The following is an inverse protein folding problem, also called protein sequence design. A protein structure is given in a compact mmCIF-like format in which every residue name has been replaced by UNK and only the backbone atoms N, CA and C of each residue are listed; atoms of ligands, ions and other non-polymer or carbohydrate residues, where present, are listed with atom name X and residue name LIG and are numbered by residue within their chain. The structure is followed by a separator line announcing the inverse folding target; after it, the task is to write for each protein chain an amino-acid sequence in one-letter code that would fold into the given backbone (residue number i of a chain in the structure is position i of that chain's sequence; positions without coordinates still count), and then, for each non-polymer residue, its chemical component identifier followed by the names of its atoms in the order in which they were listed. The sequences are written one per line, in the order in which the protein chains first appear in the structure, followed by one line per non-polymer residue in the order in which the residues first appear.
data_IF_726010439420
#
_entry.id   IF_726010439420
#
_cell.length_a   1.000
_cell.length_b   1.000
_cell.length_c   1.000
_cell.angle_alpha   90.00
_cell.angle_beta   90.00
_cell.angle_gamma   90.00
#
_symmetry.space_group_name_H-M   'P 1'
#
loop_
_entity.id
_entity.type
_entity.pdbx_description
1 polymer ?
#
# COMPACT_ATOMS: atom_id res chain seq x y z
N UNK A 1 7.04 -23.23 -1.69
CA UNK A 1 5.67 -21.93 -1.22
C UNK A 1 5.40 -21.28 -2.61
N UNK A 2 4.44 -21.11 -3.13
CA UNK A 2 3.86 -20.24 -3.90
C UNK A 2 3.52 -19.03 -3.56
N UNK A 3 4.04 -18.14 -2.60
CA UNK A 3 3.69 -16.79 -2.82
C UNK A 3 4.02 -15.83 -3.92
N UNK A 4 2.27 -15.12 -3.82
CA UNK A 4 2.00 -14.26 -4.51
C UNK A 4 2.21 -12.81 -3.81
N UNK A 5 3.27 -11.79 -4.27
CA UNK A 5 3.14 -10.42 -4.11
C UNK A 5 2.40 -9.51 -5.00
N UNK A 6 1.43 -8.44 -4.35
CA UNK A 6 0.44 -7.78 -5.03
C UNK A 6 1.78 -6.77 -5.47
N UNK A 7 2.14 -6.65 -6.55
CA UNK A 7 2.75 -5.09 -7.24
C UNK A 7 2.29 -4.51 -7.70
N UNK A 8 0.91 -4.92 -8.11
CA UNK A 8 0.27 -3.33 -9.00
C UNK A 8 0.16 -2.14 -8.66
N UNK A 9 0.35 -1.56 -7.13
CA UNK A 9 0.63 -1.05 -6.55
C UNK A 9 1.72 -0.11 -6.85
N UNK A 10 2.49 -0.87 -7.56
CA UNK A 10 4.01 0.36 -7.76
C UNK A 10 3.62 1.18 -9.13
N UNK A 11 3.70 2.38 -9.10
CA UNK A 11 3.37 3.42 -10.20
C UNK A 11 4.47 3.24 -11.10
N UNK A 12 4.35 4.02 -12.29
CA UNK A 12 4.89 3.71 -13.38
C UNK A 12 5.69 5.57 -13.37
N UNK A 13 4.76 6.44 -13.53
CA UNK A 13 4.77 7.79 -13.59
C UNK A 13 5.28 9.09 -12.59
N UNK A 14 4.75 8.15 -10.77
CA UNK A 14 5.01 8.79 -9.93
C UNK A 14 5.21 7.91 -8.62
N UNK A 15 6.62 7.85 -7.86
CA UNK A 15 6.75 7.16 -7.04
C UNK A 15 6.25 7.36 -5.80
N UNK A 16 5.12 7.43 -5.36
CA UNK A 16 4.56 7.56 -4.10
C UNK A 16 4.70 6.42 -3.00
N UNK A 17 4.24 7.15 -1.89
CA UNK A 17 4.71 6.42 -0.20
C UNK A 17 4.32 4.86 -0.44
N UNK A 18 3.10 4.94 -1.19
CA UNK A 18 2.61 3.22 -1.41
C UNK A 18 3.57 2.25 -2.54
N UNK A 19 3.79 3.11 -3.59
CA UNK A 19 4.21 2.62 -4.47
C UNK A 19 5.63 2.35 -4.00
N UNK A 20 6.20 2.86 -3.52
CA UNK A 20 7.53 2.85 -2.57
C UNK A 20 7.62 1.22 -1.52
N UNK A 21 6.48 1.76 -0.58
CA UNK A 21 6.16 0.43 -0.07
C UNK A 21 6.03 -0.66 -0.30
N UNK A 22 5.67 -1.18 -1.60
CA UNK A 22 5.02 -1.62 -2.38
C UNK A 22 6.59 -2.29 -2.61
N UNK A 23 7.37 -1.53 -3.57
CA UNK A 23 7.98 -2.42 -3.95
C UNK A 23 9.58 -2.50 -3.07
N UNK A 24 9.63 -1.37 -2.10
CA UNK A 24 11.11 -1.95 -1.06
C UNK A 24 10.46 -3.29 -0.09
N UNK A 25 8.83 -3.49 0.19
CA UNK A 25 8.51 -4.87 0.45
C UNK A 25 8.73 -5.95 0.02
N UNK A 26 8.53 -5.68 -1.41
CA UNK A 26 8.49 -6.44 -2.40
C UNK A 26 9.54 -7.21 -2.35
N UNK A 27 10.94 -6.31 -2.63
CA UNK A 27 12.19 -6.60 -3.15
C UNK A 27 12.99 -6.77 -1.67
N UNK A 28 12.56 -6.92 -0.53
CA UNK A 28 12.72 -7.35 0.56
C UNK A 28 12.44 -9.29 0.97
N UNK A 29 11.12 -9.17 0.63
CA UNK A 29 10.51 -10.48 0.64
C UNK A 29 11.37 -11.33 -0.78
N UNK A 30 11.30 -11.22 -1.54
CA UNK A 30 12.30 -11.68 -2.85
C UNK A 30 13.05 -12.00 -2.50
N UNK A 31 14.02 -11.29 -1.67
CA UNK A 31 15.55 -11.36 -1.18
C UNK A 31 15.56 -12.37 -0.56
N UNK A 32 14.67 -12.65 0.54
CA UNK A 32 14.65 -13.96 1.20
C UNK A 32 13.80 -15.48 0.98
N UNK A 33 13.20 -15.29 -0.69
CA UNK A 33 12.88 -16.44 -0.99
C UNK A 33 12.59 -16.37 -2.34
N UNK A 34 13.80 -16.24 -2.96
CA UNK A 34 13.60 -15.70 -4.65
C UNK A 34 12.79 -16.62 -5.62
N UNK A 35 12.88 -18.21 -5.38
CA UNK A 35 12.51 -18.79 -6.32
C UNK A 35 10.86 -19.14 -5.64
N UNK A 36 10.31 -18.51 -4.50
CA UNK A 36 8.69 -19.01 -4.56
C UNK A 36 8.34 -17.60 -4.49
N UNK A 37 8.87 -16.60 -4.81
CA UNK A 37 7.77 -15.24 -5.08
C UNK A 37 7.19 -15.28 -6.40
N UNK A 38 6.02 -14.96 -6.95
CA UNK A 38 5.89 -14.44 -8.06
C UNK A 38 4.84 -12.77 -7.63
N UNK A 39 5.47 -12.02 -8.73
CA UNK A 39 4.89 -10.20 -8.41
C UNK A 39 3.12 -10.28 -9.38
N UNK A 40 2.31 -10.01 -9.22
CA UNK A 40 1.28 -9.67 -9.90
C UNK A 40 1.65 -8.39 -10.24
N UNK A 41 1.64 -7.65 -11.52
CA UNK A 41 1.62 -6.37 -11.95
C UNK A 41 0.71 -5.89 -12.94
N UNK A 42 0.30 -5.02 -13.63
CA UNK A 42 -0.66 -4.74 -14.34
C UNK A 42 0.09 -4.21 -15.33
N UNK A 43 1.27 -3.25 -15.40
CA UNK A 43 2.16 -2.82 -16.54
C UNK A 43 3.73 -3.30 -16.33
N UNK A 44 4.24 -3.74 -17.17
CA UNK A 44 5.49 -4.56 -17.40
C UNK A 44 6.40 -3.40 -16.89
N UNK A 45 5.96 -1.75 -16.92
CA UNK A 45 6.82 -0.74 -16.87
C UNK A 45 7.12 -0.89 -14.96
N UNK A 46 6.43 -1.31 -14.29
CA UNK A 46 6.44 -1.86 -12.74
C UNK A 46 7.91 -2.91 -12.79
N UNK A 47 8.53 -3.64 -13.43
CA UNK A 47 9.51 -4.40 -13.45
C UNK A 47 10.20 -3.67 -13.27
N UNK A 48 10.84 -2.31 -13.39
CA UNK A 48 11.79 -1.27 -13.83
C UNK A 48 12.02 -1.64 -11.72
N UNK A 49 10.88 -1.36 -10.77
CA UNK A 49 11.04 -1.43 -9.82
C UNK A 49 11.14 -2.22 -8.81
N UNK A 50 11.20 -3.45 -9.21
CA UNK A 50 11.50 -5.23 -9.11
C UNK A 50 12.77 -5.62 -9.04
N UNK A 51 13.10 -6.79 -8.52
CA UNK A 51 14.19 -7.59 -8.52
C UNK A 51 14.38 -7.81 -9.85
N UNK A 52 15.57 -8.13 -10.37
CA UNK A 52 15.98 -8.22 -11.57
C UNK A 52 15.84 -9.53 -12.02
N UNK A 53 14.88 -10.52 -13.05
CA UNK A 53 14.75 -11.71 -13.16
C UNK A 53 13.74 -12.49 -12.29
N UNK A 54 13.27 -11.48 -11.37
CA UNK A 54 12.13 -11.94 -10.38
C UNK A 54 10.89 -12.52 -11.17
N UNK A 55 10.25 -13.49 -11.12
CA UNK A 55 8.98 -14.51 -11.32
C UNK A 55 8.24 -13.09 -11.25
N UNK A 56 6.94 -13.28 -12.71
CA UNK A 56 5.96 -12.18 -12.24
C UNK A 56 4.41 -12.56 -13.31
N UNK A 57 3.80 -12.60 -12.65
CA UNK A 57 1.79 -12.43 -13.55
C UNK A 57 1.55 -11.23 -14.19
N UNK A 58 1.45 -10.92 -15.18
CA UNK A 58 0.86 -10.06 -15.40
C UNK A 58 -0.90 -10.18 -15.57
N UNK A 59 -1.71 -9.31 -14.43
CA UNK A 59 -2.92 -9.52 -14.11
C UNK A 59 -3.89 -8.10 -14.25
N UNK A 60 -4.69 -7.85 -14.25
CA UNK A 60 -5.46 -6.46 -14.37
C UNK A 60 -5.32 -5.85 -13.15
N UNK A 61 -5.68 -4.52 -13.58
CA UNK A 61 -5.30 -3.32 -12.68
C UNK A 61 -6.06 -3.30 -11.77
N UNK A 62 -5.46 -2.65 -10.70
CA UNK A 62 -6.08 -2.94 -8.87
C UNK A 62 -7.17 -1.64 -9.20
N UNK A 63 -7.42 -1.16 -10.37
CA UNK A 63 -8.63 0.35 -10.45
C UNK A 63 -9.47 -0.56 -11.34
N UNK A 64 -9.57 -1.81 -11.85
CA UNK A 64 -10.14 -2.38 -12.99
C UNK A 64 -11.63 -3.26 -12.01
N UNK A 65 -12.91 -2.46 -12.79
CA UNK A 65 -13.86 -2.96 -12.41
C UNK A 65 -14.02 -5.17 -11.78
N UNK A 66 -13.23 -5.74 -12.13
CA UNK A 66 -12.43 -6.98 -11.69
C UNK A 66 -12.14 -6.83 -11.11
N UNK A 67 -11.62 -5.96 -9.81
CA UNK A 67 -10.69 -6.22 -8.65
C UNK A 67 -11.78 -7.00 -7.40
N UNK A 68 -13.05 -6.77 -7.30
CA UNK A 68 -13.60 -7.76 -6.15
C UNK A 68 -13.71 -9.17 -6.34
N UNK A 69 -13.69 -10.01 -8.22
CA UNK A 69 -13.26 -10.95 -8.47
C UNK A 69 -11.88 -11.19 -8.39
N UNK A 70 -11.04 -10.57 -8.20
CA UNK A 70 -9.55 -11.09 -8.28
C UNK A 70 -9.10 -12.14 -7.39
N UNK A 71 -9.49 -12.95 -6.31
CA UNK A 71 -9.09 -13.85 -6.00
C UNK A 71 -9.76 -14.78 -6.64
N UNK A 72 -11.21 -15.17 -7.26
CA UNK A 72 -11.88 -16.37 -8.67
C UNK A 72 -11.05 -16.11 -9.81
N UNK A 73 -10.06 -15.31 -10.04
CA UNK A 73 -9.55 -15.41 -11.27
C UNK A 73 -7.80 -15.71 -10.61
N UNK A 74 -7.75 -15.37 -9.45
CA UNK A 74 -5.98 -16.00 -9.11
C UNK A 74 -6.13 -17.41 -8.70
N UNK A 75 -7.05 -17.92 -8.30
CA UNK A 75 -6.82 -19.36 -8.06
C UNK A 75 -6.69 -20.61 -9.36
N UNK A 76 -6.61 -19.83 -10.54
CA UNK A 76 -6.20 -20.87 -11.30
C UNK A 76 -4.74 -20.72 -11.92
N UNK A 77 -4.06 -19.73 -11.08
CA UNK A 77 -2.82 -19.95 -10.65
C UNK A 77 -1.83 -21.01 -9.53
N UNK A 78 -3.25 -21.26 -8.33
CA UNK A 78 -3.30 -22.15 -7.15
C UNK A 78 -1.91 -21.32 -6.48
N UNK A 79 -2.08 -20.02 -5.79
CA UNK A 79 -1.19 -19.69 -5.09
C UNK A 79 -1.60 -20.05 -3.13
N UNK A 80 -0.27 -20.21 -3.04
CA UNK A 80 -0.50 -20.53 -1.60
C UNK A 80 -0.58 -19.49 -0.34
N UNK A 81 -0.01 -18.54 -0.98
CA UNK A 81 -0.09 -17.08 0.14
C UNK A 81 -0.32 -16.27 -0.90
N UNK A 82 -1.22 -14.92 -0.53
CA UNK A 82 -1.15 -13.69 -1.67
C UNK A 82 -0.77 -12.73 -0.57
N UNK A 83 0.17 -11.62 -0.82
CA UNK A 83 0.14 -10.57 0.56
C UNK A 83 -0.59 -9.07 -0.53
N UNK A 84 -1.17 -8.52 0.02
CA UNK A 84 -1.53 -7.19 -0.77
C UNK A 84 -1.15 -6.31 0.13
N UNK A 85 -0.76 -4.99 -0.44
CA UNK A 85 -0.18 -3.77 0.06
C UNK A 85 -1.29 -2.90 0.59
N UNK A 86 -2.42 -3.28 -0.15
CA UNK A 86 -3.74 -2.48 0.20
C UNK A 86 -4.81 -3.43 0.98
N UNK A 87 -5.95 -2.89 1.47
CA UNK A 87 -7.00 -4.08 1.40
C UNK A 87 -8.67 -3.79 0.29
N UNK A 88 -7.98 -3.35 -0.87
CA UNK A 88 -8.48 -3.37 -1.77
C UNK A 88 -9.19 -4.60 -2.86
N UNK A 89 -8.33 -5.38 -3.10
CA UNK A 89 -7.92 -6.86 -3.41
C UNK A 89 -9.45 -8.10 -2.72
N UNK A 90 -10.71 -8.04 -3.88
CA UNK A 90 -11.18 -9.10 -3.69
C UNK A 90 -10.96 -10.54 -2.93
N UNK A 91 -11.39 -10.52 -2.37
CA UNK A 91 -10.95 -11.88 -1.50
C UNK A 91 -11.67 -13.23 -1.60
N UNK A 92 -12.87 -13.01 -2.30
CA UNK A 92 -14.57 -13.52 -1.84
C UNK A 92 -13.70 -15.17 -2.87
N UNK A 93 -14.02 -15.94 -2.27
CA UNK A 93 -13.93 -17.33 -3.31
C UNK A 93 -12.85 -18.19 -3.51
N UNK A 94 -11.36 -17.15 -2.66
CA UNK A 94 -9.96 -17.54 -2.50
C UNK A 94 -9.81 -19.03 -1.94
N UNK A 95 -9.04 -19.61 -2.41
CA UNK A 95 -8.72 -21.33 -2.11
C UNK A 95 -7.46 -20.67 -1.92
N UNK A 96 -6.62 -20.15 -1.24
CA UNK A 96 -5.60 -19.54 -0.90
C UNK A 96 -5.47 -18.38 0.56
N UNK A 97 -4.46 -18.67 1.54
CA UNK A 97 -3.92 -17.74 2.10
C UNK A 97 -3.74 -16.14 1.33
N UNK A 98 -4.52 -15.24 2.29
CA UNK A 98 -4.46 -13.73 1.90
C UNK A 98 -4.07 -12.89 3.39
N UNK A 99 -3.72 -11.86 2.96
CA UNK A 99 -2.77 -11.01 3.75
C UNK A 99 -2.86 -9.78 3.08
N UNK A 100 -3.65 -8.81 3.74
CA UNK A 100 -3.96 -7.32 3.00
C UNK A 100 -3.20 -6.70 4.46
N UNK A 101 -2.93 -4.98 3.58
CA UNK A 101 -2.31 -4.00 4.39
C UNK A 101 -3.51 -2.74 4.42
N UNK A 102 -3.71 -2.22 5.92
CA UNK A 102 -4.16 -1.18 5.79
C UNK A 102 -3.29 -0.18 6.86
N UNK A 103 -2.97 0.78 5.93
CA UNK A 103 -1.38 1.94 6.06
C UNK A 103 -2.10 2.43 7.43
N UNK A 104 -3.49 3.17 7.16
CA UNK A 104 -4.19 4.05 8.10
C UNK A 104 -5.69 4.37 8.21
N UNK A 105 -6.52 5.05 9.37
CA UNK A 105 -7.91 5.22 9.00
C UNK A 105 -7.33 7.02 8.44
N UNK A 106 -7.50 7.69 8.13
CA UNK A 106 -6.78 9.16 8.02
C UNK A 106 -8.06 10.00 7.03
N UNK A 107 -8.54 8.92 6.14
CA UNK A 107 -10.12 9.17 5.58
C UNK A 107 -11.24 9.19 5.93
N UNK A 108 -11.01 8.45 7.29
CA UNK A 108 -12.36 8.71 8.42
C UNK A 108 -12.51 9.74 8.93
N UNK A 109 -11.36 9.85 9.49
CA UNK A 109 -11.35 11.57 10.24
C UNK A 109 -11.52 12.65 9.21
N UNK A 110 -10.98 12.22 8.09
CA UNK A 110 -10.41 13.46 7.15
C UNK A 110 -11.77 13.18 5.86
N UNK A 111 -12.58 13.57 5.50
CA UNK A 111 -14.03 12.56 4.60
C UNK A 111 -14.25 13.34 3.93
N UNK A 112 -12.81 14.18 3.22
CA UNK A 112 -12.91 14.71 1.95
C UNK A 112 -12.75 13.68 0.99
N UNK A 113 -13.23 13.83 -0.24
CA UNK A 113 -12.45 13.12 -1.12
C UNK A 113 -11.47 13.40 -1.58
N UNK A 114 -10.34 12.69 -2.16
CA UNK A 114 -9.59 13.76 -3.50
C UNK A 114 -10.23 13.89 -4.48
N UNK A 115 -9.04 15.69 -4.61
CA UNK A 115 -10.24 16.50 -5.86
C UNK A 115 -10.22 16.02 -7.09
N UNK A 116 -9.06 14.84 -7.37
CA UNK A 116 -8.12 14.65 -9.01
C UNK A 116 -9.45 13.32 -9.26
N UNK A 117 -10.57 13.22 -7.90
CA UNK A 117 -11.30 12.04 -8.48
C UNK A 117 -12.56 12.05 -9.19
N UNK A 118 -13.54 11.57 -10.13
CA UNK A 118 -14.45 11.98 -10.70
C UNK A 118 -15.53 12.63 -9.82
N UNK A 119 -16.52 13.11 -9.98
CA UNK A 119 -17.70 13.32 -9.42
C UNK A 119 -18.40 12.34 -8.89
N UNK A 120 -18.39 11.44 -9.17
CA UNK A 120 -19.25 10.27 -9.26
C UNK A 120 -18.71 9.08 -8.69
N UNK A 121 -17.17 8.96 -8.77
CA UNK A 121 -15.98 8.38 -7.65
C UNK A 121 -16.56 8.92 -6.32
N UNK A 122 -16.24 10.73 -6.71
CA UNK A 122 -16.50 11.15 -5.03
C UNK A 122 -17.43 11.09 -4.62
N UNK A 123 -18.60 10.71 -4.95
CA UNK A 123 -20.05 10.53 -4.06
C UNK A 123 -20.09 8.61 -3.73
N UNK A 124 -19.06 7.64 -4.40
CA UNK A 124 -19.18 6.60 -3.97
C UNK A 124 -18.18 6.37 -3.05
N UNK A 125 -16.69 7.02 -3.23
CA UNK A 125 -16.31 7.10 -1.77
C UNK A 125 -16.47 7.70 -0.55
N UNK A 126 -17.06 9.01 -0.49
CA UNK A 126 -18.02 9.12 0.58
C UNK A 126 -18.68 7.88 1.04
N UNK A 127 -19.58 7.65 0.43
CA UNK A 127 -20.39 6.48 0.76
C UNK A 127 -19.50 5.11 1.27
N UNK A 128 -18.64 4.92 0.93
CA UNK A 128 -17.58 4.12 1.44
C UNK A 128 -16.82 4.06 3.15
N UNK A 129 -16.53 5.49 3.15
CA UNK A 129 -16.30 6.06 4.47
C UNK A 129 -16.99 6.58 5.20
N UNK A 130 -18.62 6.56 4.94
CA UNK A 130 -19.59 7.03 5.84
C UNK A 130 -19.64 6.03 7.05
N UNK A 131 -19.58 4.55 7.16
CA UNK A 131 -19.54 3.94 8.25
C UNK A 131 -17.94 2.81 7.68
N UNK A 132 -17.24 2.20 9.11
CA UNK A 132 -16.62 1.32 8.86
C UNK A 132 -16.83 -0.72 8.29
N UNK A 133 -18.30 -0.30 7.95
CA UNK A 133 -18.53 -1.67 7.64
C UNK A 133 -17.80 -2.22 6.16
N UNK A 134 -17.83 -1.36 4.99
CA UNK A 134 -16.92 -2.19 3.92
C UNK A 134 -15.31 -1.95 4.20
N UNK A 135 -14.92 -1.50 4.96
CA UNK A 135 -13.34 -1.92 5.64
C UNK A 135 -13.51 -2.80 6.57
N UNK A 136 -14.44 -2.88 7.51
CA UNK A 136 -14.50 -4.12 8.27
C UNK A 136 -14.95 -5.81 7.19
N UNK A 137 -15.70 -5.68 5.99
CA UNK A 137 -15.67 -6.51 5.09
C UNK A 137 -14.65 -6.83 4.32
N UNK A 138 -13.55 -5.86 4.14
CA UNK A 138 -12.56 -6.26 3.47
C UNK A 138 -11.71 -7.17 4.19
N UNK A 139 -11.31 -6.02 5.33
CA UNK A 139 -10.32 -6.90 6.75
C UNK A 139 -10.71 -8.03 7.27
N UNK A 140 -11.54 -8.80 7.27
CA UNK A 140 -12.35 -10.02 7.55
C UNK A 140 -12.38 -10.84 6.19
N UNK A 141 -12.55 -10.64 5.19
CA UNK A 141 -12.09 -11.52 4.18
C UNK A 141 -10.92 -12.04 3.67
N UNK A 142 -9.55 -11.39 4.79
CA UNK A 142 -8.05 -11.84 4.74
C UNK A 142 -7.82 -12.93 5.54
N UNK A 143 -6.64 -13.55 5.85
CA UNK A 143 -6.41 -14.31 7.18
C UNK A 143 -5.64 -13.56 8.45
N UNK A 144 -4.85 -12.83 8.01
CA UNK A 144 -3.86 -11.87 8.60
C UNK A 144 -4.34 -10.05 7.84
N UNK A 145 -3.96 -9.12 8.81
CA UNK A 145 -3.82 -7.91 7.97
C UNK A 145 -2.99 -7.39 8.58
N UNK A 146 -1.57 -6.49 7.93
CA UNK A 146 -0.89 -5.97 8.04
C UNK A 146 -0.69 -4.10 8.17
N UNK A 147 -0.05 -3.50 8.82
CA UNK A 147 -0.19 -2.44 9.33
C UNK A 147 1.08 -1.76 9.57
N UNK A 148 1.29 -0.37 9.34
CA UNK A 148 2.73 0.48 8.95
C UNK A 148 3.17 0.95 10.91
N UNK A 149 2.54 0.74 11.75
CA UNK A 149 2.30 1.67 13.19
C UNK A 149 1.58 0.78 14.52
N UNK A 150 2.09 1.24 15.22
CA UNK A 150 1.45 0.67 16.44
C UNK A 150 0.42 1.79 16.57
N UNK A 151 0.48 3.05 16.17
CA UNK A 151 -0.79 3.53 15.93
C UNK A 151 -1.63 3.18 15.05
N UNK A 152 -1.56 2.97 14.20
CA UNK A 152 -2.89 2.33 13.11
C UNK A 152 -3.18 1.36 13.46
N UNK A 153 -2.59 0.04 14.32
CA UNK A 153 -2.68 -1.11 14.81
C UNK A 153 -4.15 -0.65 15.89
N UNK A 154 -3.38 -0.04 16.66
CA UNK A 154 -5.01 0.55 17.98
C UNK A 154 -5.86 1.16 17.30
N UNK A 155 -5.95 1.89 16.60
CA UNK A 155 -7.47 2.13 15.99
C UNK A 155 -8.09 1.17 15.10
N UNK A 156 -7.31 0.22 14.44
CA UNK A 156 -8.06 -0.83 13.46
C UNK A 156 -8.36 -1.53 14.65
N UNK A 157 -7.95 -2.27 16.11
CA UNK A 157 -8.56 -2.78 17.05
C UNK A 157 -9.50 -1.94 17.85
N UNK A 158 -9.10 -1.03 18.05
CA UNK A 158 -10.02 0.19 18.94
C UNK A 158 -11.47 0.12 17.95
N UNK A 159 -11.31 0.11 16.28
CA UNK A 159 -12.95 0.49 16.28
C UNK A 159 -13.36 -0.66 15.24
N UNK A 160 -12.83 -2.24 16.28
CA UNK A 160 -12.78 -3.39 16.09
C UNK A 160 -13.11 -3.79 14.32
N UNK A 161 -11.86 -3.26 13.24
CA UNK A 161 -12.09 -3.29 12.17
C UNK A 161 -12.30 -4.81 12.07
N UNK A 162 -11.28 -5.17 12.59
CA UNK A 162 -11.03 -7.32 12.08
C UNK A 162 -11.05 -8.11 13.43
N UNK A 163 -11.54 -9.23 13.11
CA UNK A 163 -11.29 -10.60 14.08
C UNK A 163 -9.87 -10.89 13.49
N UNK A 164 -8.90 -10.74 12.44
CA UNK A 164 -7.93 -11.58 12.12
C UNK A 164 -6.65 -10.69 12.96
N UNK A 165 -5.78 -11.42 13.07
CA UNK A 165 -4.56 -11.11 13.50
C UNK A 165 -4.06 -9.72 12.74
N UNK A 166 -3.56 -8.35 13.35
CA UNK A 166 -2.93 -7.42 13.35
C UNK A 166 -1.71 -7.43 13.54
N UNK A 167 -1.19 -7.13 12.69
CA UNK A 167 0.67 -7.38 12.59
C UNK A 167 1.29 -5.81 12.28
N UNK A 168 2.45 -5.25 12.61
CA UNK A 168 2.99 -4.21 12.27
C UNK A 168 4.37 -4.73 11.29
N UNK A 169 4.11 -4.25 10.39
CA UNK A 169 5.61 -3.73 9.54
C UNK A 169 5.72 -1.95 9.03
N UNK A 170 6.64 -1.85 9.67
CA UNK A 170 6.87 -0.73 9.30
C UNK A 170 7.30 -0.34 8.41
N UNK A 171 7.37 1.21 7.42
CA UNK A 171 7.75 2.01 6.38
C UNK A 171 9.46 1.62 7.48
N UNK A 172 10.57 1.25 5.85
CA UNK A 172 11.84 1.07 6.34
C UNK A 172 12.23 3.02 5.46
N UNK A 173 13.07 3.16 6.28
CA UNK A 173 13.79 4.75 5.51
C UNK A 173 14.66 4.41 4.40
N UNK A 174 14.66 5.63 3.37
CA UNK A 174 15.44 4.98 2.65
C UNK A 174 16.97 5.34 3.36
N UNK A 175 17.56 4.83 2.90
CA UNK A 175 19.23 5.32 3.39
C UNK A 175 19.95 6.55 2.56
N UNK A 176 19.45 7.68 2.77
CA UNK A 176 19.67 9.04 2.21
C UNK A 176 21.64 9.19 2.32
N UNK A 177 22.51 8.37 2.83
CA UNK A 177 23.76 9.01 2.59
C UNK A 177 24.05 8.18 1.49
N UNK A 178 23.85 7.51 0.76
CA UNK A 178 24.27 7.16 -0.95
C UNK A 178 23.41 8.01 -1.76
N UNK A 179 23.06 9.26 -1.41
CA UNK A 179 22.94 10.14 -2.39
C UNK A 179 23.09 11.60 -1.77
N UNK A 180 24.44 11.92 -1.00
CA UNK A 180 24.98 12.90 -0.02
C UNK A 180 26.36 13.09 -1.07
N UNK A 181 26.54 13.95 -1.73
CA UNK A 181 27.42 14.14 -2.50
C UNK A 181 29.11 13.75 -1.68
N UNK A 182 29.73 13.63 -2.10
CA UNK A 182 31.26 13.55 -1.61
C UNK A 182 31.68 14.35 -0.43
N UNK A 183 32.00 14.08 0.43
CA UNK A 183 32.41 14.88 1.41
C UNK A 183 31.66 16.09 2.26
N UNK A 184 29.84 15.76 1.77
CA UNK A 184 29.35 15.91 2.84
C UNK A 184 29.07 15.81 4.21
N UNK A 185 29.17 16.57 5.13
CA UNK A 185 28.51 16.38 6.43
C UNK A 185 27.30 16.49 6.48
N UNK A 186 26.78 15.76 6.81
CA UNK A 186 25.09 15.63 7.24
C UNK A 186 24.68 16.61 8.63
N UNK A 187 25.75 16.92 9.54
CA UNK A 187 25.65 18.17 11.00
C UNK A 187 26.03 19.38 9.99
N UNK A 188 26.52 19.45 9.28
CA UNK A 188 26.93 21.04 9.19
C UNK A 188 25.93 21.86 8.08
N UNK A 189 24.49 21.49 8.90
CA UNK A 189 23.54 22.42 8.67
C UNK A 189 23.36 23.29 9.68
N UNK A 190 23.34 24.92 9.26
CA UNK A 190 23.14 25.65 10.38
C UNK A 190 22.11 26.50 9.58
N UNK A 191 21.31 25.67 8.28
CA UNK A 191 20.55 26.29 7.72
C UNK A 191 18.80 27.04 8.40
N UNK A 192 18.54 28.00 8.21
CA UNK A 192 17.14 28.40 8.83
C UNK A 192 16.05 27.85 7.59
N UNK A 193 16.65 26.98 6.82
CA UNK A 193 15.37 26.37 5.70
C UNK A 193 14.57 25.13 6.42
N UNK A 194 13.12 25.36 6.28
CA UNK A 194 12.49 24.24 6.43
C UNK A 194 11.72 23.64 4.92
N UNK A 195 11.93 22.20 5.47
CA UNK A 195 11.51 21.26 3.83
C UNK A 195 10.82 20.92 4.03
N UNK A 196 9.60 21.14 2.88
CA UNK A 196 8.06 20.10 3.61
C UNK A 196 7.91 18.88 2.13
N UNK A 197 8.22 18.34 2.54
CA UNK A 197 7.80 17.00 1.55
C UNK A 197 6.98 16.22 1.48
N UNK A 198 5.99 16.15 0.80
CA UNK A 198 4.38 16.01 0.98
C UNK A 198 3.62 16.27 -0.25
N UNK A 199 2.22 15.71 -0.36
CA UNK A 199 1.23 16.09 -1.24
C UNK A 199 0.70 16.94 -0.34
N UNK A 200 -0.19 18.10 -0.92
CA UNK A 200 -1.09 19.70 -0.20
C UNK A 200 -1.70 19.19 0.24
N UNK A 201 -2.02 18.03 0.69
CA UNK A 201 -4.10 17.50 0.82
C UNK A 201 -4.28 18.39 2.25
N UNK A 202 -5.43 18.80 2.16
CA UNK A 202 -5.83 19.37 3.32
C UNK A 202 -5.65 19.32 4.23
N UNK A 203 -5.44 17.60 5.56
CA UNK A 203 -5.22 17.30 6.35
C UNK A 203 -3.47 17.51 6.76
N UNK A 204 -3.02 17.72 5.28
CA UNK A 204 -1.43 17.84 5.78
C UNK A 204 -1.05 19.33 6.30
N UNK A 205 -2.12 20.29 6.15
CA UNK A 205 -2.34 21.81 6.90
C UNK A 205 -0.59 22.72 6.23
N UNK A 206 -0.49 22.24 5.32
CA UNK A 206 0.90 23.07 4.55
C UNK A 206 0.58 24.42 4.34
N UNK A 207 -1.02 24.85 4.26
CA UNK A 207 -0.56 26.61 4.30
C UNK A 207 -0.35 26.97 5.77
N UNK A 208 -0.93 26.32 7.23
CA UNK A 208 -0.47 26.87 8.34
C UNK A 208 0.93 26.71 8.57
N UNK A 209 1.81 25.67 7.92
CA UNK A 209 3.18 25.66 8.17
C UNK A 209 3.50 27.40 7.17
N UNK A 210 3.08 27.69 6.02
CA UNK A 210 3.66 28.83 5.40
C UNK A 210 3.38 30.29 5.78
N UNK A 211 2.19 30.07 6.72
CA UNK A 211 1.88 31.22 7.33
C UNK A 211 2.20 31.44 8.73
N UNK A 212 2.90 30.62 9.69
CA UNK A 212 3.13 30.55 11.33
C UNK A 212 4.49 30.78 11.11
#
# INVERSE_FOLDING_TARGET
MRFFFDARYIRTDFHDGISRYTAQLGSAVHALAPDEVTFLIHDERQLEHLPAGASWLLFHSNESALEPIAALKLNKYRPDVLFSPLQTIGTAGRKFKAIVSLHDLIYYRHRRPPTNLSPLVRIGWRAYHLTYWPQRAALNGADAVVTVSETSRREILGHRLTKRPVHVIPNAPNDLRERLPDGADPAAGTGRNLVYMGSFMPYKNVETLIHG
#
